data_IF_570635063857
#
_entry.id   IF_570635063857
#
_cell.length_a   1.000
_cell.length_b   1.000
_cell.length_c   1.000
_cell.angle_alpha   90.00
_cell.angle_beta   90.00
_cell.angle_gamma   90.00
#
_symmetry.space_group_name_H-M   'P 1'
#
loop_
_entity.id
_entity.type
_entity.pdbx_description
1 polymer ?
#
# COMPACT_ATOMS: atom_id res chain seq x y z
N UNK A 1 19.19 -20.48 12.94
CA UNK A 1 19.81 -19.25 13.02
C UNK A 1 19.80 -18.40 11.84
N UNK A 2 18.43 -17.59 11.39
CA UNK A 2 18.26 -16.88 10.54
C UNK A 2 17.58 -15.53 10.59
N UNK A 3 17.63 -14.15 10.88
CA UNK A 3 16.14 -13.18 11.03
C UNK A 3 16.24 -12.16 11.94
N UNK A 4 17.45 -11.97 12.13
CA UNK A 4 17.30 -10.70 13.65
C UNK A 4 17.93 -9.22 12.82
N UNK A 5 17.82 -9.10 11.18
CA UNK A 5 18.14 -7.65 11.13
C UNK A 5 16.78 -7.22 10.48
N UNK A 6 15.62 -7.99 10.08
CA UNK A 6 14.57 -7.38 9.50
C UNK A 6 13.85 -6.85 10.40
N UNK A 7 13.34 -7.28 11.83
CA UNK A 7 12.74 -7.21 12.42
C UNK A 7 13.06 -6.02 13.34
N UNK A 8 14.33 -5.43 13.66
CA UNK A 8 14.77 -4.68 14.24
C UNK A 8 14.30 -3.04 13.84
N UNK A 9 13.99 -3.07 12.19
CA UNK A 9 13.73 -1.67 11.53
C UNK A 9 12.40 -1.22 12.05
N UNK A 10 11.45 -2.39 12.48
CA UNK A 10 10.48 -2.32 12.64
C UNK A 10 9.87 -1.88 14.19
N UNK A 11 11.09 -2.46 15.37
CA UNK A 11 10.58 -2.12 16.65
C UNK A 11 10.64 -0.45 17.04
N UNK A 12 10.67 0.34 16.21
CA UNK A 12 9.84 1.78 16.67
C UNK A 12 8.70 1.53 16.64
N UNK A 13 8.17 1.69 15.21
CA UNK A 13 6.91 1.76 14.76
C UNK A 13 5.81 0.68 15.91
N UNK A 14 6.38 -0.56 16.02
CA UNK A 14 5.86 -1.30 17.04
C UNK A 14 5.49 -0.63 18.43
N UNK A 15 5.90 -0.02 19.12
CA UNK A 15 6.56 0.91 20.16
C UNK A 15 5.66 1.94 19.99
N UNK A 16 5.93 2.59 19.28
CA UNK A 16 4.35 3.45 18.87
C UNK A 16 2.77 2.97 19.11
N UNK A 17 2.62 2.38 18.00
CA UNK A 17 1.83 1.50 17.74
C UNK A 17 0.95 0.94 19.21
N UNK A 18 1.60 0.61 20.34
CA UNK A 18 1.49 0.00 21.69
C UNK A 18 1.13 1.33 22.34
N UNK A 19 1.51 2.44 22.33
CA UNK A 19 1.62 3.60 22.83
C UNK A 19 0.30 3.58 23.03
N UNK A 20 -0.13 4.20 21.22
CA UNK A 20 -1.33 4.76 21.48
C UNK A 20 -2.47 3.47 21.75
N UNK A 21 -2.20 2.67 21.47
CA UNK A 21 -3.34 1.08 22.30
C UNK A 21 -3.07 1.38 24.11
N UNK A 22 -2.16 1.78 24.79
CA UNK A 22 -2.36 2.08 26.15
C UNK A 22 -2.82 3.71 26.05
N UNK A 23 -2.98 4.22 25.43
CA UNK A 23 -3.76 5.24 25.59
C UNK A 23 -4.82 5.50 25.13
N UNK A 24 -5.71 4.08 24.75
CA UNK A 24 -7.04 3.82 24.13
C UNK A 24 -7.40 4.62 23.12
N UNK A 25 -6.28 5.03 22.07
CA UNK A 25 -6.29 5.61 20.72
C UNK A 25 -6.21 4.65 20.13
N UNK A 26 -7.28 4.92 18.73
CA UNK A 26 -7.53 3.83 17.74
C UNK A 26 -6.52 5.22 16.42
N UNK A 27 -5.23 4.42 16.33
CA UNK A 27 -4.52 5.23 14.87
C UNK A 27 -5.60 5.40 13.44
N UNK A 28 -5.42 5.94 12.59
CA UNK A 28 -5.86 5.54 10.99
C UNK A 28 -4.66 6.28 10.08
N UNK A 29 -4.61 5.05 9.61
CA UNK A 29 -3.35 4.95 8.44
C UNK A 29 -3.99 4.65 7.34
N UNK A 30 -3.51 5.19 6.52
CA UNK A 30 -3.82 5.06 4.77
C UNK A 30 -2.47 4.59 4.38
N UNK A 31 -2.67 3.98 3.32
CA UNK A 31 -1.75 3.30 2.50
C UNK A 31 -1.78 3.67 0.75
N UNK A 32 -0.78 4.34 0.42
CA UNK A 32 -0.35 4.46 -0.73
C UNK A 32 0.73 4.49 -1.80
N UNK A 33 0.61 3.87 -2.86
CA UNK A 33 1.81 3.53 -3.60
C UNK A 33 2.02 4.65 -4.80
N UNK A 34 3.26 4.91 -5.31
CA UNK A 34 3.23 5.85 -5.48
C UNK A 34 4.01 5.17 -7.47
N UNK A 35 4.16 6.49 -8.59
CA UNK A 35 4.39 6.46 -9.92
C UNK A 35 4.29 5.10 -10.50
N UNK A 36 2.84 4.82 -10.13
CA UNK A 36 2.35 3.76 -11.09
C UNK A 36 1.61 4.22 -12.78
N UNK A 37 2.69 3.36 -13.11
CA UNK A 37 2.01 3.68 -15.02
C UNK A 37 1.49 2.36 -15.64
N UNK A 38 2.17 1.80 -15.27
CA UNK A 38 1.94 0.23 -16.03
C UNK A 38 1.45 -0.82 -15.29
N UNK A 39 0.87 -2.04 -15.90
CA UNK A 39 0.78 -3.36 -14.99
C UNK A 39 1.90 -3.94 -14.58
N UNK A 40 1.95 -4.58 -13.50
CA UNK A 40 3.25 -5.07 -13.07
C UNK A 40 3.32 -5.90 -11.94
N UNK A 41 4.16 -7.36 -11.81
CA UNK A 41 3.85 -7.99 -11.00
C UNK A 41 3.65 -7.47 -9.63
N UNK A 42 4.38 -6.07 -9.04
CA UNK A 42 4.37 -5.55 -7.80
C UNK A 42 2.67 -4.68 -7.93
N UNK A 43 2.19 -4.37 -8.88
CA UNK A 43 1.15 -3.93 -8.48
C UNK A 43 -0.27 -5.33 -8.42
N UNK A 44 -0.24 -6.30 -8.81
CA UNK A 44 -0.53 -7.44 -9.12
C UNK A 44 -0.76 -8.16 -7.18
N UNK A 45 0.45 -7.83 -6.79
CA UNK A 45 0.62 -8.38 -5.25
C UNK A 45 0.55 -7.49 -4.57
N UNK A 46 0.18 -6.25 -4.68
CA UNK A 46 -0.45 -5.14 -3.87
C UNK A 46 -1.90 -5.28 -3.45
N UNK A 47 -2.32 -5.75 -5.17
CA UNK A 47 -4.01 -5.67 -5.01
C UNK A 47 -3.99 -6.82 -4.36
N UNK A 48 -3.54 -8.05 -4.52
CA UNK A 48 -3.93 -9.45 -3.52
C UNK A 48 -4.11 -9.07 -2.19
N UNK A 49 -2.76 -8.38 -1.57
CA UNK A 49 -2.45 -7.72 -0.57
C UNK A 49 -3.61 -7.02 0.41
N UNK A 50 -3.84 -5.93 -0.80
CA UNK A 50 -5.14 -4.83 -0.20
C UNK A 50 -6.27 -5.83 0.02
N UNK A 51 -7.08 -6.80 -0.72
CA UNK A 51 -7.94 -7.24 -0.90
C UNK A 51 -7.93 -8.65 0.43
N UNK A 52 -6.77 -9.29 0.01
CA UNK A 52 -7.08 -10.02 1.24
C UNK A 52 -7.35 -9.48 2.63
N UNK A 53 -6.66 -8.22 3.32
CA UNK A 53 -7.05 -7.37 4.68
C UNK A 53 -8.14 -6.56 4.62
N UNK A 54 -8.97 -6.62 3.31
CA UNK A 54 -9.70 -5.34 3.10
C UNK A 54 -9.15 -3.79 3.27
N UNK A 55 -8.40 -3.89 2.93
CA UNK A 55 -6.95 -2.35 3.01
C UNK A 55 -7.00 -1.62 1.56
N UNK A 56 -8.05 -0.68 1.56
CA UNK A 56 -7.98 0.39 0.35
C UNK A 56 -6.43 1.01 0.63
N UNK A 57 -6.22 0.96 -1.23
CA UNK A 57 -4.53 1.59 -1.11
C UNK A 57 -5.07 2.34 -2.37
N UNK A 58 -4.34 3.90 -1.99
CA UNK A 58 -4.52 5.41 -2.65
C UNK A 58 -3.29 4.99 -3.84
N UNK A 59 -3.89 4.13 -5.10
CA UNK A 59 -2.36 4.55 -6.34
C UNK A 59 -2.72 5.39 -6.49
N UNK A 60 -1.31 6.52 -6.72
CA UNK A 60 -0.84 7.40 -7.55
C UNK A 60 -0.02 7.07 -8.61
N UNK A 61 -0.75 7.65 -9.67
CA UNK A 61 -0.62 7.37 -11.16
C UNK A 61 -0.25 8.38 -11.76
N UNK A 62 1.45 8.15 -12.55
CA UNK A 62 1.57 9.79 -13.49
C UNK A 62 0.89 9.69 -14.77
N UNK A 63 0.38 10.83 -14.92
CA UNK A 63 -1.17 10.75 -16.12
C UNK A 63 0.03 10.65 -17.57
N UNK A 64 0.98 11.16 -17.23
CA UNK A 64 2.20 11.45 -18.54
C UNK A 64 2.79 10.11 -19.03
N UNK A 65 2.85 9.20 -18.36
CA UNK A 65 3.34 8.01 -18.23
C UNK A 65 2.59 6.96 -18.23
N UNK A 66 1.01 7.07 -18.00
CA UNK A 66 0.19 5.89 -17.81
C UNK A 66 -0.57 5.28 -19.23
N UNK A 67 -0.17 3.83 -18.77
CA UNK A 67 -0.66 3.29 -20.09
C UNK A 67 -1.47 2.70 -20.17
N UNK A 68 -2.66 2.36 -21.48
CA UNK A 68 -4.02 2.09 -21.39
C UNK A 68 -3.62 0.38 -20.70
N UNK A 69 -2.89 -0.16 -20.79
CA UNK A 69 -3.24 -1.54 -20.07
C UNK A 69 -3.50 -1.13 -18.71
N UNK A 70 -2.88 -0.20 -17.74
CA UNK A 70 -2.96 -0.22 -16.09
C UNK A 70 -4.22 0.31 -16.12
N UNK A 71 -5.15 1.17 -16.75
CA UNK A 71 -6.75 1.48 -16.54
C UNK A 71 -7.38 0.01 -16.87
N UNK A 72 -6.81 -0.69 -17.90
CA UNK A 72 -7.37 -1.61 -18.07
C UNK A 72 -6.99 -3.14 -16.73
N UNK A 73 -6.49 -3.18 -16.61
CA UNK A 73 -6.00 -3.75 -15.24
C UNK A 73 -7.00 -3.71 -13.90
N UNK A 74 -6.61 -2.58 -13.66
CA UNK A 74 -7.24 -2.10 -12.53
C UNK A 74 -9.11 -1.91 -12.50
N UNK A 75 -9.70 -2.49 -13.49
CA UNK A 75 -11.30 -2.53 -13.01
C UNK A 75 -11.30 -3.81 -12.46
N UNK A 76 -10.18 -4.56 -12.59
CA UNK A 76 -10.13 -6.17 -11.99
C UNK A 76 -9.52 -5.74 -10.19
N UNK A 77 -9.13 -4.49 -9.81
CA UNK A 77 -8.13 -4.76 -8.71
C UNK A 77 -8.88 -3.15 -7.90
N UNK A 78 -10.15 -3.96 -7.16
CA UNK A 78 -11.17 -3.06 -6.54
C UNK A 78 -10.71 -2.76 -4.83
N UNK A 79 -9.56 -3.00 -4.56
CA UNK A 79 -8.81 -2.64 -3.39
C UNK A 79 -8.22 -1.41 -3.69
N UNK A 80 -7.18 -0.94 -5.05
CA UNK A 80 -6.76 0.07 -5.50
C UNK A 80 -7.77 1.15 -6.04
N UNK A 81 -7.44 2.50 -5.21
CA UNK A 81 -7.73 3.42 -5.99
C UNK A 81 -7.17 4.64 -6.23
N UNK A 82 -6.98 5.09 -7.75
CA UNK A 82 -6.83 5.63 -8.56
C UNK A 82 -6.44 7.15 -8.06
N UNK A 83 -5.44 7.48 -8.01
CA UNK A 83 -4.89 9.09 -7.82
C UNK A 83 -4.39 10.14 -8.88
N UNK A 84 -4.28 11.44 -9.05
CA UNK A 84 -3.30 11.30 -9.92
C UNK A 84 -2.21 11.74 -9.47
N UNK A 85 -0.96 11.98 -9.53
CA UNK A 85 0.32 12.20 -9.16
C UNK A 85 1.13 13.03 -10.10
N UNK A 86 1.64 14.25 -9.64
CA UNK A 86 2.44 14.98 -10.59
C UNK A 86 1.82 16.23 -11.08
#
# INVERSE_FOLDING_TARGET
>A
MNGTASDDIWLPLQAELDRWSEAGLTIRLWLRDDDAVAPSPALDRLADVGERFALPVLLAVIPMLAEPALASAMRAMPALLPCQHG
#
